data_IF_190849807476
#
_entry.id   IF_190849807476
#
_cell.length_a   1.000
_cell.length_b   1.000
_cell.length_c   1.000
_cell.angle_alpha   90.00
_cell.angle_beta   90.00
_cell.angle_gamma   90.00
#
_symmetry.space_group_name_H-M   'P 1'
#
loop_
_entity.id
_entity.type
_entity.pdbx_description
1 polymer ?
#
# COMPACT_ATOMS: atom_id res chain seq x y z
N UNK A 1 19.25 30.99 1.36
CA UNK A 1 18.73 29.82 2.10
C UNK A 1 19.53 28.93 2.86
N UNK A 2 19.62 28.69 4.15
CA UNK A 2 20.91 28.38 5.00
C UNK A 2 20.63 26.40 4.88
N UNK A 3 22.01 25.68 4.48
CA UNK A 3 21.90 24.30 4.10
C UNK A 3 21.24 23.17 5.35
N UNK A 4 20.00 22.57 5.16
CA UNK A 4 19.55 21.52 6.22
C UNK A 4 20.84 20.79 7.03
N UNK A 5 20.93 21.42 8.25
CA UNK A 5 21.40 20.22 9.41
C UNK A 5 21.17 19.23 9.02
N UNK A 6 21.28 18.04 8.93
CA UNK A 6 21.21 16.90 8.94
C UNK A 6 21.29 16.01 9.88
N UNK A 7 22.54 16.29 10.66
CA UNK A 7 22.67 15.72 11.75
C UNK A 7 22.32 16.37 13.30
N UNK A 8 21.69 17.83 13.31
CA UNK A 8 21.42 17.92 13.92
C UNK A 8 19.70 17.81 13.77
N UNK A 9 18.87 17.94 13.15
CA UNK A 9 17.62 17.31 12.87
C UNK A 9 17.68 15.79 13.32
N UNK A 10 18.33 14.61 13.14
CA UNK A 10 18.29 13.47 13.28
C UNK A 10 18.98 13.45 15.18
N UNK A 11 19.64 14.12 16.07
CA UNK A 11 19.81 13.95 16.66
C UNK A 11 18.97 14.67 17.74
N UNK A 12 18.07 15.70 17.10
CA UNK A 12 16.88 16.31 18.03
C UNK A 12 15.94 15.59 17.82
N UNK A 13 15.63 14.54 16.42
CA UNK A 13 13.93 13.69 16.51
C UNK A 13 14.81 12.12 17.47
N UNK A 14 15.86 12.42 17.51
CA UNK A 14 16.21 10.60 18.59
C UNK A 14 16.10 10.95 19.96
N UNK A 15 16.80 12.40 20.65
CA UNK A 15 16.45 12.96 21.52
C UNK A 15 15.12 12.72 21.96
N UNK A 16 14.65 13.12 21.33
CA UNK A 16 12.77 13.36 21.34
C UNK A 16 12.31 12.13 21.82
N UNK A 17 12.71 11.12 20.92
CA UNK A 17 11.96 9.59 21.04
C UNK A 17 12.35 8.69 22.52
N UNK A 18 13.30 9.08 22.10
CA UNK A 18 14.33 8.52 23.99
C UNK A 18 13.69 8.98 25.28
N UNK A 19 13.20 10.25 25.44
CA UNK A 19 12.74 11.12 26.46
C UNK A 19 10.95 10.35 26.90
N UNK A 20 11.74 9.39 28.05
CA UNK A 20 10.57 8.86 28.69
C UNK A 20 9.27 9.35 29.41
N UNK A 21 9.54 10.73 29.79
CA UNK A 21 8.54 11.75 30.36
C UNK A 21 7.62 12.16 29.30
N UNK A 22 7.68 11.99 27.93
CA UNK A 22 6.70 12.42 26.83
C UNK A 22 5.89 11.80 26.56
N UNK A 23 4.56 11.94 26.47
CA UNK A 23 3.52 11.13 25.76
C UNK A 23 3.88 10.64 24.33
N UNK A 24 3.38 9.23 24.01
CA UNK A 24 3.39 9.07 22.68
C UNK A 24 2.53 9.82 21.91
N UNK A 25 1.54 10.74 22.14
CA UNK A 25 1.09 11.47 21.57
C UNK A 25 1.93 13.23 21.29
N UNK A 26 2.30 13.45 21.85
CA UNK A 26 3.45 14.31 21.85
C UNK A 26 4.85 14.17 20.76
N UNK A 27 5.26 12.89 20.92
CA UNK A 27 6.02 12.62 20.66
C UNK A 27 5.88 12.32 18.99
N UNK A 28 4.44 11.62 18.50
CA UNK A 28 4.20 11.43 16.70
C UNK A 28 3.88 12.98 16.81
N UNK A 29 3.18 14.27 17.10
CA UNK A 29 3.46 15.34 16.88
C UNK A 29 4.09 15.89 16.52
N UNK A 30 5.39 16.01 17.44
CA UNK A 30 7.04 16.53 17.22
C UNK A 30 7.45 15.97 16.12
N UNK A 31 7.28 14.41 16.25
CA UNK A 31 7.62 14.03 14.32
C UNK A 31 7.45 14.31 13.36
N UNK A 32 5.64 14.55 13.43
CA UNK A 32 5.37 15.08 12.01
C UNK A 32 6.19 16.26 11.97
N UNK A 33 5.83 17.21 12.55
CA UNK A 33 6.16 18.38 12.63
C UNK A 33 7.89 18.42 12.01
N UNK A 34 8.63 18.05 12.57
CA UNK A 34 10.30 18.39 12.58
C UNK A 34 10.66 17.17 11.21
N UNK A 35 9.83 16.50 10.94
CA UNK A 35 9.98 15.42 9.50
C UNK A 35 9.46 16.35 8.71
N UNK A 36 8.65 16.48 8.17
CA UNK A 36 7.50 16.92 7.83
C UNK A 36 8.59 18.71 7.26
N UNK A 37 8.73 19.26 8.12
CA UNK A 37 9.61 20.33 8.03
C UNK A 37 11.19 20.15 7.24
N UNK A 38 11.73 18.94 7.39
CA UNK A 38 12.87 18.51 7.06
C UNK A 38 13.24 17.77 5.65
N UNK A 39 12.15 17.13 5.55
CA UNK A 39 11.74 16.81 4.14
C UNK A 39 11.64 17.67 3.00
N UNK A 40 10.61 18.74 3.29
CA UNK A 40 10.46 19.73 2.42
C UNK A 40 11.18 20.84 2.48
N UNK A 41 12.07 20.93 3.19
CA UNK A 41 13.70 21.80 3.39
C UNK A 41 14.57 20.94 2.72
N UNK A 42 14.46 19.53 2.45
CA UNK A 42 15.73 18.72 1.78
C UNK A 42 15.30 18.38 0.40
N UNK A 43 13.91 18.95 0.01
CA UNK A 43 13.67 18.57 -1.22
C UNK A 43 13.52 19.84 -1.76
N UNK A 44 13.60 21.18 -1.50
CA UNK A 44 13.78 22.32 -2.18
C UNK A 44 15.04 22.81 -2.47
N UNK A 45 15.82 22.25 -2.12
CA UNK A 45 17.44 22.30 -1.68
C UNK A 45 17.78 21.13 -3.86
N UNK A 46 18.88 21.81 -4.30
CA UNK A 46 19.01 21.48 -5.41
C UNK A 46 20.01 20.33 -5.61
N UNK A 47 19.54 18.95 -5.82
CA UNK A 47 20.39 18.07 -6.33
C UNK A 47 19.87 16.82 -5.64
N UNK A 48 19.08 16.83 -4.62
CA UNK A 48 18.37 15.86 -4.35
C UNK A 48 19.18 14.99 -2.72
N UNK A 49 20.37 14.82 -3.29
CA UNK A 49 21.29 13.87 -2.28
C UNK A 49 21.18 14.59 -1.26
N UNK A 50 20.71 15.64 -0.65
CA UNK A 50 20.41 15.56 0.72
C UNK A 50 19.38 15.13 1.55
N UNK A 51 17.69 15.38 0.47
CA UNK A 51 17.25 14.43 1.45
C UNK A 51 17.19 13.04 0.90
N UNK A 52 17.93 12.39 -0.02
CA UNK A 52 18.33 11.15 0.24
C UNK A 52 19.32 11.03 1.60
N UNK A 53 20.13 11.73 1.59
CA UNK A 53 21.20 11.46 2.88
C UNK A 53 20.80 11.84 4.27
N UNK A 54 19.34 12.86 4.03
CA UNK A 54 18.45 12.55 5.53
C UNK A 54 17.46 11.35 5.38
N UNK A 55 17.13 10.87 4.70
CA UNK A 55 16.57 9.57 4.49
C UNK A 55 17.20 8.55 5.08
N UNK A 56 18.37 8.41 4.81
CA UNK A 56 19.46 7.61 5.16
C UNK A 56 19.96 7.60 6.43
N UNK A 57 20.21 8.70 7.14
CA UNK A 57 20.21 9.02 8.12
C UNK A 57 19.45 8.42 9.46
N UNK A 58 18.01 9.00 9.17
CA UNK A 58 17.23 9.08 9.57
C UNK A 58 16.65 7.17 9.98
N UNK A 59 17.43 6.44 8.75
CA UNK A 59 17.02 4.78 9.06
C UNK A 59 18.36 4.58 9.84
N UNK A 60 19.58 4.88 9.63
CA UNK A 60 20.72 4.50 10.46
C UNK A 60 20.93 4.66 11.75
N UNK A 61 20.36 6.00 12.41
CA UNK A 61 19.99 6.46 13.56
C UNK A 61 18.27 5.92 14.43
N UNK A 62 17.90 4.55 13.86
CA UNK A 62 16.87 4.03 14.56
C UNK A 62 15.76 4.79 14.59
N UNK A 63 15.45 6.26 14.18
CA UNK A 63 14.63 7.17 14.43
C UNK A 63 13.07 6.42 13.37
N UNK A 64 13.50 5.47 12.30
CA UNK A 64 12.64 5.08 11.41
C UNK A 64 11.73 4.18 12.15
N UNK A 65 12.77 2.98 12.78
CA UNK A 65 12.23 1.97 13.44
C UNK A 65 11.40 2.53 14.60
N UNK A 66 12.15 3.27 15.37
CA UNK A 66 10.98 3.65 16.40
C UNK A 66 10.02 4.41 16.29
N UNK A 67 10.00 5.14 15.42
CA UNK A 67 8.81 5.67 14.73
C UNK A 67 7.63 4.75 14.17
N UNK A 68 7.69 3.87 13.66
CA UNK A 68 7.48 2.53 13.86
C UNK A 68 6.40 2.05 14.67
N UNK A 69 7.19 2.33 15.90
CA UNK A 69 6.94 1.16 17.46
C UNK A 69 5.68 2.26 17.72
N UNK A 70 5.52 3.69 17.64
CA UNK A 70 4.42 4.57 18.26
C UNK A 70 3.13 4.27 17.03
N UNK A 71 3.19 3.77 15.83
CA UNK A 71 2.19 3.52 15.10
C UNK A 71 1.72 2.17 15.35
N UNK A 72 2.47 1.27 15.98
CA UNK A 72 2.28 -0.50 16.52
C UNK A 72 1.13 -0.04 17.52
N UNK A 73 1.50 0.58 18.98
CA UNK A 73 1.15 0.47 19.80
C UNK A 73 -0.54 0.82 19.73
N UNK A 74 -1.09 0.22 20.84
CA UNK A 74 -2.85 0.79 21.76
C UNK A 74 -2.18 2.21 21.93
N UNK A 75 -0.99 3.24 22.07
CA UNK A 75 -1.30 4.30 21.71
C UNK A 75 -1.37 5.61 21.00
N UNK A 76 -2.19 4.96 19.87
CA UNK A 76 -2.81 5.74 19.11
C UNK A 76 -4.32 5.98 19.16
N UNK A 77 -4.25 6.04 20.72
CA UNK A 77 -5.70 6.35 21.40
C UNK A 77 -6.17 8.13 21.04
N UNK A 78 -6.48 8.37 20.06
CA UNK A 78 -7.22 9.46 20.01
C UNK A 78 -6.80 10.25 18.66
N UNK A 79 -5.36 10.15 18.59
CA UNK A 79 -5.01 11.21 17.03
C UNK A 79 -4.83 10.17 16.27
N UNK A 80 -5.70 10.12 15.38
CA UNK A 80 -5.50 9.32 14.23
C UNK A 80 -5.05 10.15 13.01
N UNK A 81 -5.31 11.49 13.03
CA UNK A 81 -4.83 12.16 12.04
C UNK A 81 -3.53 12.32 12.39
N UNK A 82 -2.79 12.25 13.47
CA UNK A 82 -1.17 12.92 13.71
C UNK A 82 -0.65 11.29 13.29
N UNK A 83 -1.43 9.87 13.53
CA UNK A 83 -0.71 8.66 12.92
C UNK A 83 -0.80 8.38 11.78
N UNK A 84 -1.92 9.01 11.19
CA UNK A 84 -1.69 9.46 9.35
C UNK A 84 -1.08 9.73 8.98
N UNK A 85 -0.56 10.69 9.72
CA UNK A 85 0.87 11.73 9.26
C UNK A 85 1.98 11.21 9.28
N UNK A 86 2.05 10.37 10.22
CA UNK A 86 3.28 9.94 10.70
C UNK A 86 4.26 9.17 9.77
N UNK A 87 2.49 8.18 9.78
CA UNK A 87 2.97 6.62 8.65
C UNK A 87 3.03 7.36 6.81
N UNK A 88 2.63 8.23 6.42
CA UNK A 88 3.00 8.99 5.29
C UNK A 88 4.17 9.62 5.32
N UNK A 89 5.02 9.80 6.40
CA UNK A 89 6.03 10.34 6.66
C UNK A 89 7.22 9.44 6.40
N UNK A 90 6.41 8.24 7.17
CA UNK A 90 7.96 7.39 7.33
C UNK A 90 7.47 6.72 6.03
N UNK A 91 6.40 6.19 5.14
CA UNK A 91 6.40 6.09 3.99
C UNK A 91 7.25 6.59 3.11
N UNK A 92 7.38 8.05 3.30
CA UNK A 92 8.10 8.92 2.00
C UNK A 92 9.49 8.97 2.29
N UNK A 93 10.05 8.63 3.95
CA UNK A 93 11.26 8.44 4.63
C UNK A 93 12.06 6.81 3.52
N UNK A 94 11.33 5.75 3.62
CA UNK A 94 11.10 4.49 2.60
C UNK A 94 11.80 4.28 1.62
N UNK A 95 11.20 5.65 0.78
CA UNK A 95 11.30 6.01 -0.47
C UNK A 95 12.36 6.60 -0.95
N UNK A 96 13.88 6.23 -1.77
CA UNK A 96 14.77 7.03 -2.10
C UNK A 96 15.51 6.93 -1.58
N UNK A 97 15.64 6.40 0.08
CA UNK A 97 16.73 6.11 0.81
C UNK A 97 17.57 5.52 -0.16
N UNK A 98 18.76 5.78 0.54
CA UNK A 98 19.95 4.53 0.15
C UNK A 98 20.64 3.99 1.34
N UNK A 99 20.40 3.34 2.25
CA UNK A 99 20.79 2.23 3.44
C UNK A 99 22.68 2.40 3.31
N UNK A 100 22.88 2.28 1.90
CA UNK A 100 24.77 1.85 1.97
C UNK A 100 24.69 0.35 2.31
N UNK A 101 25.27 -0.21 3.16
CA UNK A 101 26.00 -1.14 4.18
C UNK A 101 24.97 -2.20 5.10
N UNK A 102 23.59 -0.91 5.29
CA UNK A 102 22.73 -1.32 5.79
C UNK A 102 21.20 -2.13 4.80
N UNK A 103 21.42 -2.13 3.75
CA UNK A 103 20.83 -2.45 2.74
C UNK A 103 19.76 -3.54 3.07
N UNK A 104 20.18 -4.97 3.22
CA UNK A 104 19.93 -6.19 3.49
C UNK A 104 18.69 -5.88 5.24
N UNK A 105 19.47 -5.16 6.10
CA UNK A 105 18.22 -4.55 7.51
C UNK A 105 17.17 -3.66 6.75
N UNK A 106 17.40 -2.80 5.95
CA UNK A 106 16.23 -1.85 5.41
C UNK A 106 15.55 -2.75 4.77
N UNK A 107 15.67 -3.51 4.10
CA UNK A 107 14.68 -4.29 3.17
C UNK A 107 14.00 -5.18 3.88
N UNK A 108 14.61 -6.19 4.96
CA UNK A 108 14.45 -7.13 5.80
C UNK A 108 13.84 -7.38 6.56
N UNK A 109 13.46 -5.76 7.42
CA UNK A 109 13.56 -5.75 8.57
C UNK A 109 12.74 -4.14 8.54
N UNK A 110 13.21 -3.26 8.17
CA UNK A 110 12.43 -1.79 8.09
C UNK A 110 11.07 -1.64 7.36
N UNK A 111 11.90 -2.15 6.13
CA UNK A 111 10.59 -1.85 5.00
C UNK A 111 9.29 -2.98 5.14
N UNK A 112 9.58 -4.41 5.92
CA UNK A 112 8.46 -5.04 6.13
C UNK A 112 7.51 -4.50 7.85
N UNK A 113 8.69 -3.99 8.86
CA UNK A 113 7.44 -3.36 9.71
C UNK A 113 7.06 -2.29 8.96
N UNK A 114 7.68 -1.35 8.64
CA UNK A 114 6.71 -0.26 8.22
C UNK A 114 5.42 -0.71 7.42
N UNK A 115 5.58 -1.57 6.19
CA UNK A 115 4.28 -1.86 6.18
C UNK A 115 3.46 -2.39 6.73
N UNK A 116 3.91 -3.21 8.10
CA UNK A 116 2.88 -4.28 8.95
C UNK A 116 1.96 -3.15 9.45
N UNK A 117 2.96 -1.62 10.21
CA UNK A 117 2.48 -0.55 11.05
C UNK A 117 1.35 -0.02 10.08
N UNK A 118 1.53 0.43 9.08
CA UNK A 118 0.39 0.83 7.60
C UNK A 118 -0.89 0.32 7.98
N UNK A 119 -0.94 -1.25 7.02
CA UNK A 119 -1.54 -1.86 7.25
C UNK A 119 -2.56 -2.56 9.08
N UNK A 120 -1.93 -2.27 10.07
CA UNK A 120 -2.61 -2.10 11.08
C UNK A 120 -3.26 -0.82 11.39
N UNK A 121 -2.58 0.19 11.23
CA UNK A 121 -3.48 1.60 11.43
C UNK A 121 -4.62 1.49 10.38
N UNK A 122 -4.53 0.85 9.35
CA UNK A 122 -5.41 1.28 7.99
C UNK A 122 -6.72 0.21 8.46
N UNK A 123 -6.28 -0.70 9.74
CA UNK A 123 -7.12 -1.74 9.77
C UNK A 123 -8.31 -1.22 11.46
N UNK A 124 -7.51 -0.50 12.01
CA UNK A 124 -7.93 0.38 12.53
C UNK A 124 -8.60 1.64 12.67
N UNK A 125 -8.22 2.14 11.59
CA UNK A 125 -8.97 3.38 10.93
C UNK A 125 -10.67 3.07 10.08
N UNK A 126 -10.33 1.85 9.52
CA UNK A 126 -11.70 1.26 8.99
C UNK A 126 -12.93 1.13 10.41
N UNK A 127 -12.62 1.03 11.28
CA UNK A 127 -13.67 1.15 12.40
C UNK A 127 -13.53 2.15 12.85
N UNK A 128 -13.41 3.70 12.10
CA UNK A 128 -13.65 5.11 12.97
C UNK A 128 -14.79 5.59 11.92
N UNK A 129 -16.09 6.35 12.70
CA UNK A 129 -16.62 6.94 11.89
C UNK A 129 -16.19 8.29 10.65
N UNK A 130 -14.88 8.87 11.12
CA UNK A 130 -14.87 9.97 10.02
C UNK A 130 -13.20 9.49 9.43
N UNK A 131 -12.96 7.73 9.86
CA UNK A 131 -11.72 7.21 9.50
C UNK A 131 -11.56 7.35 7.35
N UNK A 132 -12.62 6.80 6.79
CA UNK A 132 -12.54 6.97 5.47
C UNK A 132 -11.49 7.92 4.52
N UNK A 133 -11.03 9.07 5.32
CA UNK A 133 -10.11 10.21 4.32
C UNK A 133 -8.95 9.60 4.77
N UNK A 134 -8.52 9.40 6.20
CA UNK A 134 -7.39 8.83 6.58
C UNK A 134 -6.70 7.64 6.37
N UNK A 135 -7.99 7.09 5.85
CA UNK A 135 -7.40 5.55 5.73
C UNK A 135 -7.33 5.67 3.98
N UNK A 136 -7.91 6.26 3.29
CA UNK A 136 -7.42 6.36 1.71
C UNK A 136 -5.92 7.05 1.53
N UNK A 137 -5.73 8.05 2.48
CA UNK A 137 -4.08 8.84 2.68
C UNK A 137 -3.30 7.38 3.03
N UNK A 138 -3.86 6.53 3.84
CA UNK A 138 -3.19 5.35 4.05
C UNK A 138 -2.81 5.03 2.91
N UNK A 139 -3.89 4.45 2.26
CA UNK A 139 -3.46 3.45 1.13
C UNK A 139 -2.75 3.82 -0.05
N UNK A 140 -3.09 5.76 0.00
CA UNK A 140 -2.00 6.28 -1.21
C UNK A 140 -0.72 5.89 -0.68
N UNK A 141 -0.51 5.73 0.58
CA UNK A 141 0.81 5.68 1.28
C UNK A 141 1.47 3.80 1.20
N UNK A 142 0.47 2.97 1.23
CA UNK A 142 1.10 1.95 0.80
C UNK A 142 1.07 1.62 -0.60
N UNK A 143 0.23 2.65 -1.25
CA UNK A 143 0.65 2.19 -2.62
C UNK A 143 1.98 2.33 -3.28
N UNK A 144 2.42 3.55 -2.80
CA UNK A 144 3.70 4.31 -2.74
C UNK A 144 4.71 3.26 -2.51
N UNK A 145 4.57 2.53 -1.31
CA UNK A 145 5.76 1.76 -0.78
C UNK A 145 5.91 0.65 -1.56
N UNK A 146 4.35 -0.10 -2.14
CA UNK A 146 4.49 -1.43 -3.47
C UNK A 146 5.27 -0.66 -4.60
N UNK A 147 4.82 0.64 -4.97
CA UNK A 147 5.18 0.86 -6.24
C UNK A 147 7.08 0.71 -6.57
N UNK A 148 7.84 1.08 -5.35
CA UNK A 148 9.16 1.44 -5.35
C UNK A 148 9.63 0.29 -4.60
N UNK A 149 9.26 -0.69 -3.91
CA UNK A 149 9.34 -1.72 -3.14
C UNK A 149 8.45 -3.04 -3.46
N UNK A 150 8.65 -3.60 -4.75
CA UNK A 150 7.68 -4.34 -4.79
C UNK A 150 7.18 -5.95 -4.52
N UNK A 151 8.79 -6.21 -3.60
CA UNK A 151 9.10 -7.64 -2.83
C UNK A 151 7.92 -7.18 -1.59
N UNK A 152 7.80 -5.86 -1.42
CA UNK A 152 6.73 -6.00 0.26
C UNK A 152 5.43 -6.60 -0.51
N UNK A 153 4.51 -6.55 -1.53
CA UNK A 153 3.64 -6.72 -2.02
C UNK A 153 2.66 -8.14 -1.73
N UNK A 154 4.44 -9.59 -1.60
CA UNK A 154 3.61 -10.31 -1.04
C UNK A 154 3.18 -10.86 0.60
N UNK A 155 3.65 -9.54 0.96
CA UNK A 155 3.66 -9.42 2.59
C UNK A 155 2.64 -8.70 2.46
N UNK A 156 2.23 -7.71 1.67
CA UNK A 156 0.70 -7.31 1.97
C UNK A 156 -0.31 -8.08 2.01
N UNK A 157 -0.20 -9.03 0.69
CA UNK A 157 -1.20 -10.13 0.64
C UNK A 157 -1.70 -10.95 1.33
N UNK A 158 -0.47 -11.69 1.90
CA UNK A 158 -0.19 -13.00 2.76
C UNK A 158 -0.88 -12.15 4.55
N UNK A 159 -0.92 -10.57 4.94
CA UNK A 159 -1.09 -10.18 5.77
C UNK A 159 -2.77 -10.23 6.41
N UNK A 160 -2.79 -10.74 7.84
CA UNK A 160 -4.01 -10.56 8.33
C UNK A 160 -4.41 -9.51 8.72
N UNK A 161 -4.08 -8.23 8.77
CA UNK A 161 -4.55 -7.23 8.83
C UNK A 161 -5.08 -6.61 7.79
N UNK A 162 -4.55 -6.83 6.18
CA UNK A 162 -5.14 -7.01 5.01
C UNK A 162 -6.14 -7.62 4.81
N UNK A 163 -6.23 -9.13 5.03
CA UNK A 163 -7.78 -10.25 5.26
C UNK A 163 -8.82 -9.48 5.70
N UNK A 164 -8.70 -8.66 6.74
CA UNK A 164 -9.30 -8.22 7.55
C UNK A 164 -10.34 -6.91 6.82
N UNK A 165 -9.33 -6.24 5.73
CA UNK A 165 -10.18 -5.10 5.21
C UNK A 165 -11.10 -5.50 4.12
N UNK A 166 -10.31 -6.75 3.29
CA UNK A 166 -10.75 -7.42 2.31
C UNK A 166 -12.55 -8.15 2.73
N UNK A 167 -13.05 -8.13 4.43
CA UNK A 167 -14.17 -8.91 4.49
C UNK A 167 -14.51 -7.76 5.40
N UNK A 168 -14.22 -6.65 5.17
CA UNK A 168 -15.17 -5.65 5.36
C UNK A 168 -16.54 -5.40 4.72
N UNK A 169 -17.78 -4.87 4.80
CA UNK A 169 -19.38 -5.23 4.91
C UNK A 169 -19.24 -3.75 3.97
N UNK A 170 -18.12 -2.73 4.65
CA UNK A 170 -18.27 -1.14 3.92
C UNK A 170 -17.35 -1.25 2.57
N UNK A 171 -18.77 -0.95 1.54
CA UNK A 171 -18.15 -0.93 -0.06
C UNK A 171 -17.17 0.31 -0.10
N UNK A 172 -17.03 1.61 0.39
CA UNK A 172 -16.50 2.27 0.29
C UNK A 172 -15.05 1.95 0.87
N UNK A 173 -14.85 0.95 1.57
CA UNK A 173 -13.07 0.44 1.85
C UNK A 173 -13.33 -0.51 0.77
N UNK A 174 -14.26 -1.31 0.63
CA UNK A 174 -13.39 -2.42 -0.74
C UNK A 174 -13.24 -1.56 -1.58
N UNK A 175 -14.09 -0.40 -2.37
CA UNK A 175 -13.50 -0.10 -3.40
C UNK A 175 -12.69 0.81 -3.31
N UNK A 176 -11.76 1.19 -2.16
CA UNK A 176 -10.23 2.46 -1.93
C UNK A 176 -9.40 1.50 -1.76
N UNK A 177 -9.38 -0.17 -1.41
CA UNK A 177 -8.53 -1.37 -1.31
C UNK A 177 -8.57 -1.78 -3.06
N UNK A 178 -9.21 -2.13 -3.72
CA UNK A 178 -9.33 -2.63 -5.31
C UNK A 178 -8.85 -0.94 -6.08
N UNK A 179 -9.25 0.14 -5.67
CA UNK A 179 -8.34 1.17 -6.22
C UNK A 179 -7.36 1.42 -6.32
N UNK A 180 -6.36 1.04 -4.93
CA UNK A 180 -4.80 1.23 -4.42
C UNK A 180 -4.49 -0.03 -5.70
N UNK A 181 -5.26 -1.28 -5.66
CA UNK A 181 -4.22 -2.00 -6.55
C UNK A 181 -4.57 -1.52 -8.27
N UNK A 182 -5.81 -1.18 -8.58
CA UNK A 182 -5.83 -0.51 -10.00
C UNK A 182 -4.49 0.46 -9.84
N UNK A 183 -4.61 1.20 -9.06
CA UNK A 183 -3.42 2.24 -9.07
C UNK A 183 -1.82 1.96 -9.21
N UNK A 184 -1.94 1.06 -8.41
CA UNK A 184 -0.22 -0.04 -8.07
C UNK A 184 0.48 -0.61 -9.59
N UNK A 185 -0.91 -1.30 -9.89
CA UNK A 185 -0.76 -2.03 -11.51
C UNK A 185 -0.55 -1.09 -12.70
N UNK A 186 -1.13 -0.43 -12.56
CA UNK A 186 -1.30 0.79 -13.72
C UNK A 186 0.01 1.92 -13.62
N UNK A 187 0.72 1.98 -12.39
CA UNK A 187 1.76 3.03 -12.46
C UNK A 187 3.00 2.51 -12.85
N UNK A 188 3.11 1.03 -13.09
CA UNK A 188 4.62 0.67 -13.41
C UNK A 188 4.12 -0.98 -13.72
N UNK A 189 4.73 -0.90 -15.38
CA UNK A 189 4.79 -2.38 -16.03
C UNK A 189 5.65 -3.19 -15.44
N UNK A 190 6.49 -2.41 -14.64
CA UNK A 190 7.34 -3.36 -14.14
C UNK A 190 6.70 -4.37 -12.97
N UNK A 191 6.00 -3.95 -12.14
CA UNK A 191 5.13 -3.80 -11.03
C UNK A 191 4.63 -5.77 -10.68
N UNK A 192 3.78 -5.80 -12.22
CA UNK A 192 3.13 -7.03 -12.36
C UNK A 192 3.73 -7.93 -12.50
N UNK A 193 5.43 -7.89 -13.72
CA UNK A 193 6.20 -8.30 -13.91
C UNK A 193 6.86 -9.09 -12.70
N UNK A 194 7.46 -8.53 -11.81
CA UNK A 194 8.07 -8.41 -10.39
C UNK A 194 7.68 -9.13 -9.86
N UNK A 195 6.20 -9.58 -9.91
CA UNK A 195 5.34 -10.51 -8.99
C UNK A 195 6.05 -11.77 -9.34
N UNK A 196 5.83 -13.33 -8.21
CA UNK A 196 5.54 -14.57 -8.22
C UNK A 196 4.11 -14.73 -8.65
N UNK A 197 4.26 -16.00 -8.98
CA UNK A 197 2.79 -16.20 -9.79
C UNK A 197 1.79 -16.50 -8.60
N UNK A 198 2.39 -16.72 -7.10
CA UNK A 198 1.25 -17.04 -5.92
C UNK A 198 0.71 -15.72 -5.82
N UNK A 199 1.71 -14.88 -6.04
CA UNK A 199 1.17 -13.51 -5.41
C UNK A 199 0.32 -12.52 -6.13
N UNK A 200 0.20 -12.82 -7.38
CA UNK A 200 -0.58 -12.71 -8.69
C UNK A 200 -1.47 -13.85 -8.36
N UNK A 201 -1.77 -14.80 -7.96
CA UNK A 201 -3.04 -15.41 -7.76
C UNK A 201 -3.38 -15.24 -6.64
N UNK A 202 -3.02 -14.52 -5.60
CA UNK A 202 -3.57 -14.08 -4.49
C UNK A 202 -3.73 -12.87 -4.79
N UNK A 203 -3.83 -11.92 -5.56
CA UNK A 203 -4.43 -10.34 -6.44
C UNK A 203 -5.44 -10.77 -7.32
N UNK A 204 -5.43 -12.01 -7.79
CA UNK A 204 -6.53 -12.13 -9.08
C UNK A 204 -7.78 -12.55 -7.94
N UNK A 205 -7.01 -13.79 -6.60
CA UNK A 205 -8.21 -13.83 -5.96
C UNK A 205 -9.00 -12.87 -5.07
N UNK A 206 -8.74 -11.89 -5.00
CA UNK A 206 -9.04 -10.80 -4.25
C UNK A 206 -10.14 -10.51 -4.44
N UNK A 207 -9.89 -9.68 -5.94
CA UNK A 207 -10.65 -9.33 -7.06
C UNK A 207 -11.98 -9.96 -7.39
N UNK A 208 -11.62 -11.44 -7.87
CA UNK A 208 -12.65 -12.40 -7.84
C UNK A 208 -13.25 -11.99 -6.68
N UNK A 209 -13.32 -12.43 -5.56
CA UNK A 209 -14.01 -12.61 -4.28
C UNK A 209 -14.34 -11.58 -3.75
N UNK A 210 -14.22 -10.05 -4.26
CA UNK A 210 -15.09 -8.91 -4.09
C UNK A 210 -15.89 -9.36 -5.13
N UNK A 211 -15.67 -9.55 -6.31
CA UNK A 211 -16.86 -9.68 -7.62
C UNK A 211 -18.24 -10.70 -6.92
N UNK A 212 -17.71 -11.74 -5.97
CA UNK A 212 -18.41 -12.96 -5.62
C UNK A 212 -19.63 -11.92 -4.08
N UNK A 213 -18.86 -11.19 -3.48
CA UNK A 213 -19.52 -10.92 -1.98
C UNK A 213 -20.31 -9.74 -2.33
N UNK A 214 -19.82 -8.54 -3.28
CA UNK A 214 -19.92 -7.64 -3.30
C UNK A 214 -21.35 -7.80 -3.76
N UNK A 215 -22.52 -6.44 -3.15
CA UNK A 215 -23.82 -5.95 -4.43
C UNK A 215 -23.64 -4.63 -5.23
N UNK A 216 -22.34 -4.08 -5.00
CA UNK A 216 -22.48 -2.51 -5.27
C UNK A 216 -21.64 -2.48 -6.89
N UNK A 217 -22.22 -1.86 -7.45
CA UNK A 217 -21.43 -1.77 -8.63
C UNK A 217 -20.61 -0.67 -8.89
N UNK A 218 -20.00 0.17 -8.07
CA UNK A 218 -18.78 0.72 -8.06
C UNK A 218 -17.72 -0.24 -7.97
N UNK A 219 -17.98 -0.72 -7.10
CA UNK A 219 -16.98 -2.05 -6.09
C UNK A 219 -16.70 -3.12 -7.38
N UNK A 220 -17.64 -3.69 -8.21
CA UNK A 220 -17.56 -4.87 -9.14
C UNK A 220 -17.26 -4.07 -10.25
N UNK A 221 -17.40 -2.69 -10.90
CA UNK A 221 -17.19 -2.22 -11.65
C UNK A 221 -14.92 -2.25 -11.81
N UNK A 222 -15.02 -1.75 -10.47
CA UNK A 222 -13.21 -1.67 -10.05
C UNK A 222 -12.66 -2.58 -10.16
N UNK A 223 -13.59 -3.91 -9.61
CA UNK A 223 -12.73 -4.99 -9.44
C UNK A 223 -12.91 -5.91 -11.21
N UNK A 224 -13.75 -5.44 -11.75
CA UNK A 224 -13.41 -6.20 -13.05
C UNK A 224 -12.51 -5.09 -14.27
N UNK A 225 -12.56 -4.10 -13.87
CA UNK A 225 -11.54 -3.28 -14.55
C UNK A 225 -9.82 -3.76 -14.24
N UNK A 226 -9.92 -3.92 -12.95
CA UNK A 226 -8.46 -4.29 -12.31
C UNK A 226 -8.21 -5.51 -12.75
N UNK A 227 -8.84 -6.62 -13.11
CA UNK A 227 -8.82 -7.68 -13.68
C UNK A 227 -8.60 -7.77 -15.47
N UNK A 228 -9.05 -7.27 -15.98
CA UNK A 228 -9.01 -6.68 -17.49
C UNK A 228 -7.21 -5.76 -17.16
N UNK A 229 -7.07 -4.98 -16.09
CA UNK A 229 -5.74 -4.51 -16.05
C UNK A 229 -4.44 -5.36 -16.21
N UNK A 230 -4.81 -6.28 -15.35
CA UNK A 230 -3.86 -7.56 -15.18
C UNK A 230 -3.76 -8.57 -16.15
N UNK A 231 -4.73 -8.68 -16.90
CA UNK A 231 -4.90 -9.67 -17.80
C UNK A 231 -4.37 -8.97 -19.01
N UNK A 232 -4.45 -7.40 -19.36
CA UNK A 232 -3.18 -6.78 -20.44
C UNK A 232 -1.43 -7.04 -20.11
N UNK A 233 -1.74 -7.11 -18.78
CA UNK A 233 0.31 -6.60 -18.52
C UNK A 233 0.37 -8.08 -17.74
N UNK A 234 -0.16 -9.33 -17.80
CA UNK A 234 0.26 -10.46 -17.45
C UNK A 234 0.50 -11.53 -18.90
N UNK A 235 -0.29 -10.93 -20.10
CA UNK A 235 -0.34 -11.23 -21.42
C UNK A 235 -0.58 -13.58 -21.52
N UNK A 236 1.32 -14.08 -21.74
CA UNK A 236 0.98 -15.39 -21.49
C UNK A 236 1.07 -15.96 -19.99
N UNK A 237 1.59 -15.20 -19.01
CA UNK A 237 1.42 -15.68 -17.89
C UNK A 237 0.04 -15.66 -17.16
N UNK A 238 -0.81 -15.10 -17.63
CA UNK A 238 -2.12 -14.97 -17.32
C UNK A 238 -3.18 -16.32 -17.55
N UNK A 239 -3.06 -17.07 -18.52
CA UNK A 239 -4.28 -18.21 -18.89
C UNK A 239 -4.00 -19.69 -17.43
N UNK A 240 -2.69 -19.99 -17.18
CA UNK A 240 -2.63 -21.13 -16.42
C UNK A 240 -3.01 -20.64 -14.83
N UNK A 241 -2.69 -18.58 -14.37
CA UNK A 241 -3.35 -18.03 -13.43
C UNK A 241 -4.71 -18.29 -13.39
N UNK A 242 -5.59 -17.75 -14.75
CA UNK A 242 -7.03 -18.00 -14.44
C UNK A 242 -8.00 -19.55 -14.69
N UNK A 243 -7.25 -20.42 -14.61
CA UNK A 243 -7.23 -22.10 -13.90
C UNK A 243 -8.32 -22.07 -12.81
N UNK A 244 -7.66 -21.19 -11.66
CA UNK A 244 -8.05 -21.92 -10.31
C UNK A 244 -9.46 -20.64 -10.40
N UNK A 245 -10.16 -19.85 -11.34
CA UNK A 245 -11.55 -18.79 -10.77
C UNK A 245 -12.31 -19.59 -11.65
N UNK A 246 -12.86 -20.86 -11.72
CA UNK A 246 -13.61 -21.90 -12.60
C UNK A 246 -15.52 -20.85 -12.13
N UNK A 247 -15.93 -20.48 -13.41
CA UNK A 247 -17.15 -19.80 -13.25
C UNK A 247 -17.59 -18.64 -13.05
N UNK A 248 -16.35 -17.60 -13.50
CA UNK A 248 -15.99 -16.39 -13.14
C UNK A 248 -17.15 -15.93 -14.41
N UNK A 249 -17.09 -16.31 -15.57
CA UNK A 249 -17.95 -16.19 -17.17
C UNK A 249 -19.13 -16.11 -16.75
N UNK A 250 -19.74 -17.08 -15.67
CA UNK A 250 -20.79 -17.35 -15.54
C UNK A 250 -21.17 -16.13 -13.98
N UNK A 251 -20.43 -15.98 -12.97
CA UNK A 251 -20.71 -14.89 -12.04
C UNK A 251 -20.87 -13.60 -13.09
N UNK A 252 -19.95 -13.15 -13.79
CA UNK A 252 -20.23 -11.97 -14.65
C UNK A 252 -21.05 -11.71 -15.52
N UNK A 253 -21.17 -12.57 -16.19
CA UNK A 253 -23.02 -13.10 -16.82
C UNK A 253 -24.02 -12.61 -16.44
N UNK A 254 -24.39 -13.27 -14.79
CA UNK A 254 -25.75 -13.52 -14.06
C UNK A 254 -25.47 -11.97 -13.35
N UNK A 255 -24.59 -11.72 -12.64
CA UNK A 255 -24.62 -10.94 -11.49
C UNK A 255 -24.33 -9.20 -11.75
N UNK A 256 -23.50 -8.78 -12.81
CA UNK A 256 -22.75 -7.94 -13.29
C UNK A 256 -23.19 -7.32 -14.24
N UNK A 257 -23.49 -7.98 -15.62
CA UNK A 257 -24.02 -7.36 -16.57
C UNK A 257 -25.60 -6.72 -16.62
N UNK A 258 -25.56 -5.32 -16.51
CA UNK A 258 -26.74 -4.38 -16.63
C UNK A 258 -26.44 -3.27 -15.72
N UNK A 259 -25.06 -3.52 -15.19
CA UNK A 259 -24.77 -2.51 -14.01
C UNK A 259 -24.14 -1.25 -14.11
N UNK A 260 -24.16 -1.15 -15.55
CA UNK A 260 -23.80 0.10 -16.24
C UNK A 260 -21.64 -0.09 -16.52
N UNK A 261 -21.32 -1.29 -16.61
CA UNK A 261 -19.77 -0.96 -17.28
C UNK A 261 -19.79 -2.62 -18.10
N UNK A 262 -21.20 -3.05 -19.14
CA UNK A 262 -20.96 -3.94 -19.58
C UNK A 262 -20.11 -4.24 -20.62
N UNK A 263 -19.44 -3.29 -21.29
CA UNK A 263 -18.37 -3.15 -22.35
C UNK A 263 -17.38 -4.33 -21.49
N UNK A 264 -16.71 -3.59 -20.34
CA UNK A 264 -15.61 -4.16 -19.79
C UNK A 264 -16.11 -5.56 -19.05
N UNK A 265 -17.16 -6.11 -19.01
CA UNK A 265 -17.85 -7.19 -18.51
C UNK A 265 -17.33 -8.21 -19.75
N UNK A 266 -17.80 -7.48 -20.98
CA UNK A 266 -17.78 -8.72 -22.01
C UNK A 266 -16.49 -8.61 -22.23
N UNK A 267 -15.61 -7.69 -21.92
CA UNK A 267 -14.29 -7.91 -22.48
C UNK A 267 -12.96 -8.76 -21.63
N UNK A 268 -14.03 -8.70 -20.50
CA UNK A 268 -13.29 -9.52 -19.18
C UNK A 268 -13.60 -11.06 -19.50
N UNK A 269 -15.16 -11.29 -20.27
CA UNK A 269 -15.55 -13.16 -20.79
C UNK A 269 -14.78 -13.13 -21.88
N UNK A 270 -14.53 -12.51 -23.16
CA UNK A 270 -13.81 -12.72 -23.73
C UNK A 270 -12.29 -13.22 -23.82
N UNK A 271 -11.94 -12.05 -22.91
CA UNK A 271 -10.37 -12.70 -22.01
C UNK A 271 -10.38 -14.38 -21.71
N UNK A 272 -11.46 -14.48 -20.55
CA UNK A 272 -11.58 -15.54 -20.12
C UNK A 272 -11.45 -16.97 -20.97
N UNK A 273 -12.97 -16.69 -22.01
CA UNK A 273 -12.96 -17.43 -23.38
C UNK A 273 -11.77 -17.83 -23.86
N UNK A 274 -11.04 -16.77 -24.02
CA UNK A 274 -9.34 -16.98 -25.04
C UNK A 274 -8.62 -17.94 -24.33
N UNK A 275 -9.01 -17.50 -23.13
CA UNK A 275 -7.63 -18.57 -22.37
C UNK A 275 -8.50 -19.70 -21.89
N UNK A 276 -9.01 -20.27 -22.64
CA UNK A 276 -9.60 -21.88 -22.30
C UNK A 276 -9.25 -22.38 -23.74
N UNK A 277 -9.37 -21.53 -24.96
CA UNK A 277 -8.98 -22.07 -26.19
C UNK A 277 -7.89 -22.50 -26.64
N UNK A 278 -6.68 -20.80 -26.05
CA UNK A 278 -5.05 -21.49 -25.97
C UNK A 278 -4.85 -22.76 -25.45
N UNK A 279 -5.72 -23.64 -24.82
CA UNK A 279 -4.87 -24.12 -23.74
C UNK A 279 -6.20 -25.80 -24.08
N UNK A 280 -6.66 -26.05 -25.23
CA UNK A 280 -7.48 -27.17 -25.85
C UNK A 280 -6.68 -27.58 -26.91
N UNK A 281 -6.28 -28.82 -26.64
CA UNK A 281 -5.50 -29.83 -27.66
C UNK A 281 -5.77 -29.89 -28.87
#
# INVERSE_FOLDING_TARGET
MEPLDVEGVVSELKNKLEEEKSSAEEKTVFLNQRLNHALNAGALQTGGALLTRLKSRLFESGVLAQSVSLLELKRAKGNWAAAAALAQLLSSCCVGAEPGDQSEAFDRLLLPSVMSALLSLAARLMKQAEGLALFKKLLDSVGWLLQTHHHLTAQVLSSVQYEKMQVSEDASVSLLWVQLWSHTVSSSRDFVNALSDDSLTLLLNDAVSQLAVSCEAAVGGASVRLLLLLARELRARLPPLLRSFRGLDSLLNKDWRGRGFDQEVDQLIEVLQSSESLVSP
#
